data_IF_443217104108
#
_entry.id   IF_443217104108
#
_cell.length_a   1.000
_cell.length_b   1.000
_cell.length_c   1.000
_cell.angle_alpha   90.00
_cell.angle_beta   90.00
_cell.angle_gamma   90.00
#
_symmetry.space_group_name_H-M   'P 1'
#
loop_
_entity.id
_entity.type
_entity.pdbx_description
1 polymer ?
#
# COMPACT_ATOMS: atom_id res chain seq x y z
N UNK A 1 27.41 -14.07 29.87
CA UNK A 1 27.51 -13.93 27.93
C UNK A 1 26.12 -14.04 27.73
N UNK A 2 25.34 -12.36 26.85
CA UNK A 2 24.32 -12.38 26.41
C UNK A 2 24.32 -13.53 25.42
N UNK A 3 22.84 -13.99 25.25
CA UNK A 3 22.95 -14.81 23.65
C UNK A 3 22.17 -14.15 22.69
N UNK A 4 22.60 -12.46 22.78
CA UNK A 4 22.02 -11.65 21.77
C UNK A 4 23.67 -10.70 21.51
N UNK A 5 24.54 -11.42 22.22
CA UNK A 5 26.13 -11.23 21.42
C UNK A 5 26.69 -12.06 20.44
N UNK A 6 25.71 -13.18 20.42
CA UNK A 6 26.27 -14.39 19.52
C UNK A 6 25.24 -14.04 18.28
N UNK A 7 24.38 -13.58 18.00
CA UNK A 7 23.21 -13.52 17.18
C UNK A 7 23.40 -12.00 16.42
N UNK A 8 24.67 -12.32 15.44
CA UNK A 8 25.15 -11.27 14.37
C UNK A 8 23.54 -10.73 13.05
N UNK A 9 23.69 -9.17 13.21
CA UNK A 9 22.56 -8.90 12.36
C UNK A 9 22.16 -9.89 11.23
N UNK A 10 22.93 -10.44 10.31
CA UNK A 10 22.42 -11.77 9.45
C UNK A 10 21.49 -12.65 10.18
N UNK A 11 21.99 -13.20 10.97
CA UNK A 11 20.92 -14.37 11.59
C UNK A 11 19.65 -13.82 12.03
N UNK A 12 19.89 -12.72 12.85
CA UNK A 12 18.53 -12.23 13.48
C UNK A 12 17.70 -11.71 11.55
N UNK A 13 18.33 -11.39 10.95
CA UNK A 13 17.40 -11.30 9.59
C UNK A 13 16.75 -12.61 8.66
N UNK A 14 17.67 -13.31 9.06
CA UNK A 14 17.48 -14.93 8.68
C UNK A 14 16.45 -15.27 9.20
N UNK A 15 16.25 -15.09 10.90
CA UNK A 15 15.26 -15.85 11.86
C UNK A 15 14.11 -15.35 11.74
N UNK A 16 14.11 -13.73 11.55
CA UNK A 16 12.98 -13.01 10.95
C UNK A 16 12.23 -13.19 9.87
N UNK A 17 12.62 -13.10 9.04
CA UNK A 17 12.51 -13.76 7.72
C UNK A 17 11.41 -15.51 7.61
N UNK A 18 11.60 -15.84 9.03
CA UNK A 18 10.83 -17.06 8.73
C UNK A 18 9.36 -16.72 9.67
N UNK A 19 9.11 -15.65 10.61
CA UNK A 19 8.20 -15.00 11.29
C UNK A 19 7.25 -14.47 10.03
N UNK A 20 6.14 -15.37 10.11
CA UNK A 20 4.83 -14.66 9.47
C UNK A 20 4.10 -13.37 9.87
N UNK A 21 3.53 -12.39 8.78
CA UNK A 21 2.76 -11.30 9.80
C UNK A 21 2.02 -11.67 10.58
N UNK A 22 2.08 -11.42 11.91
CA UNK A 22 1.27 -12.37 12.80
C UNK A 22 1.82 -11.15 14.37
N UNK A 23 1.09 -12.29 15.36
CA UNK A 23 1.53 -11.49 16.58
C UNK A 23 2.43 -11.56 16.63
N UNK A 24 2.94 -12.87 16.51
CA UNK A 24 4.81 -13.12 17.07
C UNK A 24 5.66 -12.21 16.48
N UNK A 25 5.42 -11.27 15.41
CA UNK A 25 5.88 -10.06 14.93
C UNK A 25 5.90 -9.04 15.78
N UNK A 26 4.64 -8.91 16.85
CA UNK A 26 5.05 -7.88 17.49
C UNK A 26 6.25 -8.65 19.01
N UNK A 27 6.01 -9.59 19.33
CA UNK A 27 6.78 -10.28 20.40
C UNK A 27 8.50 -10.09 20.12
N UNK A 28 8.76 -10.28 18.48
CA UNK A 28 9.78 -10.01 18.06
C UNK A 28 10.25 -8.75 18.44
N UNK A 29 9.75 -7.36 17.84
CA UNK A 29 10.07 -6.30 18.01
C UNK A 29 10.21 -5.35 19.01
N UNK A 30 9.48 -6.43 20.74
CA UNK A 30 9.48 -5.74 21.88
C UNK A 30 11.08 -6.76 22.60
N UNK A 31 11.44 -7.61 22.24
CA UNK A 31 12.73 -7.90 22.32
C UNK A 31 13.44 -7.32 22.41
N UNK A 32 14.23 -6.31 21.67
CA UNK A 32 15.74 -5.25 21.92
C UNK A 32 15.51 -4.42 20.53
N UNK A 33 16.39 -3.26 20.46
CA UNK A 33 16.30 -2.24 19.95
C UNK A 33 16.97 -2.81 18.65
N UNK A 34 17.40 -3.62 18.40
CA UNK A 34 18.23 -5.06 17.56
C UNK A 34 17.03 -5.42 16.85
N UNK A 35 16.30 -6.63 17.24
CA UNK A 35 15.22 -7.24 17.03
C UNK A 35 14.10 -6.09 16.03
N UNK A 36 13.93 -4.87 16.77
CA UNK A 36 13.00 -3.94 16.00
C UNK A 36 13.97 -3.17 14.94
N UNK A 37 14.91 -2.80 14.86
CA UNK A 37 15.71 -2.54 13.57
C UNK A 37 15.37 -3.29 12.37
N UNK A 38 16.06 -4.85 12.63
CA UNK A 38 15.78 -5.78 11.90
C UNK A 38 14.48 -6.08 11.00
N UNK A 39 13.55 -6.07 12.55
CA UNK A 39 12.18 -5.80 12.06
C UNK A 39 11.91 -4.66 10.57
N UNK A 40 12.38 -3.67 11.01
CA UNK A 40 12.38 -2.50 10.52
C UNK A 40 13.08 -2.61 8.91
N UNK A 41 13.95 -3.19 8.60
CA UNK A 41 14.40 -3.35 7.18
C UNK A 41 14.09 -4.05 6.79
N UNK A 42 13.73 -5.84 7.18
CA UNK A 42 13.18 -6.54 6.34
C UNK A 42 11.59 -6.81 6.20
N UNK A 43 10.76 -6.07 6.90
CA UNK A 43 9.40 -5.49 6.44
C UNK A 43 9.28 -5.26 5.11
N UNK A 44 8.34 -6.28 4.08
CA UNK A 44 8.17 -5.87 2.97
C UNK A 44 6.82 -5.40 2.51
N UNK A 45 5.75 -5.71 3.42
CA UNK A 45 4.22 -5.72 3.85
C UNK A 45 4.14 -4.56 4.28
N UNK A 46 3.01 -3.36 4.27
CA UNK A 46 2.67 -2.78 5.17
C UNK A 46 0.95 -2.51 4.69
N UNK A 47 -0.20 -2.76 5.90
CA UNK A 47 -1.43 -2.64 5.91
C UNK A 47 -1.33 -1.04 6.66
N UNK A 48 -2.16 0.18 6.12
CA UNK A 48 -2.34 1.59 6.38
C UNK A 48 -3.41 2.09 6.24
N UNK A 49 -4.65 1.88 7.88
CA UNK A 49 -6.12 2.35 7.46
C UNK A 49 -5.55 3.37 7.81
N UNK A 50 -4.96 4.70 7.98
CA UNK A 50 -5.22 6.45 8.17
C UNK A 50 -3.76 6.99 7.57
N UNK A 51 -3.93 7.57 6.32
CA UNK A 51 -3.29 8.53 5.68
C UNK A 51 -2.17 9.29 6.77
N UNK A 52 -2.33 9.73 7.37
CA UNK A 52 -1.66 10.94 8.52
C UNK A 52 -0.16 9.87 8.84
N UNK A 53 -0.80 8.70 9.13
CA UNK A 53 1.22 7.89 9.63
C UNK A 53 1.56 7.16 8.36
N UNK A 54 1.23 7.33 7.04
CA UNK A 54 1.74 6.73 5.82
C UNK A 54 3.15 7.27 5.79
N UNK A 55 3.69 8.04 5.75
CA UNK A 55 5.20 8.86 5.47
C UNK A 55 5.84 8.45 6.92
N UNK A 56 5.26 8.40 8.09
CA UNK A 56 5.90 8.32 9.22
C UNK A 56 6.52 6.64 9.36
N UNK A 57 5.76 5.64 8.77
CA UNK A 57 5.44 4.39 8.60
C UNK A 57 6.21 4.16 7.25
N UNK A 58 6.28 4.42 6.18
CA UNK A 58 7.36 3.92 5.09
C UNK A 58 8.44 4.71 5.32
N UNK A 59 9.10 5.76 6.09
CA UNK A 59 10.34 6.27 6.65
C UNK A 59 11.12 4.77 7.43
N UNK A 60 10.08 4.55 8.38
CA UNK A 60 10.33 3.55 9.22
C UNK A 60 10.71 2.42 8.37
N UNK A 61 9.87 1.90 7.68
CA UNK A 61 10.24 0.37 6.71
C UNK A 61 10.41 0.99 5.26
N UNK A 62 11.82 1.37 5.43
CA UNK A 62 12.50 1.62 4.10
C UNK A 62 12.26 0.56 2.29
N UNK A 63 12.18 -0.70 2.88
CA UNK A 63 12.08 -1.62 2.43
C UNK A 63 10.83 -2.15 1.88
N UNK A 64 9.49 -1.57 2.18
CA UNK A 64 8.25 -1.77 1.65
C UNK A 64 8.18 -2.01 0.63
N UNK A 65 7.48 -2.88 -0.25
CA UNK A 65 7.34 -3.30 -1.95
C UNK A 65 5.90 -3.11 -1.81
N UNK A 66 5.13 -3.91 -1.11
CA UNK A 66 4.12 -3.73 -0.88
C UNK A 66 2.82 -3.20 0.34
N UNK A 67 1.66 -2.42 0.29
CA UNK A 67 1.14 -1.08 0.20
C UNK A 67 -0.26 -1.64 0.16
N UNK A 68 -0.92 -1.43 1.38
CA UNK A 68 -2.04 -1.62 1.28
C UNK A 68 -2.62 -0.83 2.01
N UNK A 69 -3.80 0.20 1.32
CA UNK A 69 -4.31 1.62 1.69
C UNK A 69 -5.51 1.64 1.47
N UNK A 70 -6.20 -0.06 1.69
CA UNK A 70 -7.74 -0.50 1.38
C UNK A 70 -8.21 0.28 2.70
N UNK A 71 -9.73 1.00 2.03
CA UNK A 71 -10.00 1.89 3.12
C UNK A 71 -9.55 2.84 3.70
N UNK A 72 -8.47 3.18 3.17
CA UNK A 72 -7.84 4.54 3.65
C UNK A 72 -8.24 5.77 3.22
N UNK A 73 -8.52 6.54 4.33
CA UNK A 73 -9.51 7.72 4.15
C UNK A 73 -8.33 8.84 3.93
N UNK A 74 -8.55 9.96 2.45
CA UNK A 74 -7.90 10.51 2.01
C UNK A 74 -6.64 10.65 1.35
N UNK A 75 -6.89 9.50 0.14
CA UNK A 75 -5.62 9.24 -0.65
C UNK A 75 -6.11 9.83 -1.27
N UNK A 76 -4.95 10.93 -2.18
CA UNK A 76 -5.32 11.56 -3.10
C UNK A 76 -4.20 11.84 -4.10
N UNK A 77 -3.75 12.62 -5.30
CA UNK A 77 -3.16 12.34 -6.19
C UNK A 77 -1.69 13.05 -5.51
N UNK A 78 -1.47 13.78 -4.86
CA UNK A 78 -0.52 14.33 -4.23
C UNK A 78 0.56 12.98 -3.41
N UNK A 79 -0.58 12.84 -2.55
CA UNK A 79 -0.20 11.28 -2.29
C UNK A 79 0.44 9.98 -2.86
N UNK A 80 -0.12 9.89 -3.77
CA UNK A 80 0.22 9.07 -4.70
C UNK A 80 1.27 9.09 -5.29
N UNK A 81 1.68 10.54 -5.51
CA UNK A 81 3.14 11.06 -6.07
C UNK A 81 4.51 10.52 -5.40
N UNK A 82 3.91 11.14 -4.06
CA UNK A 82 4.71 10.31 -3.29
C UNK A 82 5.34 9.46 -2.77
N UNK A 83 4.38 8.04 -2.65
CA UNK A 83 4.14 7.18 -2.64
C UNK A 83 4.91 6.66 -3.89
N UNK A 84 4.94 6.85 -4.88
CA UNK A 84 5.80 6.41 -6.34
C UNK A 84 6.98 7.03 -6.22
N UNK A 85 7.48 7.90 -5.86
CA UNK A 85 8.77 8.55 -5.93
C UNK A 85 9.85 7.78 -5.11
N UNK A 86 9.26 6.85 -4.61
CA UNK A 86 10.15 5.76 -3.64
C UNK A 86 10.40 4.56 -4.75
N UNK A 87 9.84 4.37 -5.73
CA UNK A 87 10.35 3.31 -7.08
C UNK A 87 11.08 1.99 -6.99
N UNK A 88 10.10 1.58 -5.50
CA UNK A 88 10.01 0.09 -5.34
C UNK A 88 8.75 -0.24 -4.85
N UNK A 89 7.92 0.08 -5.23
CA UNK A 89 6.52 -0.77 -5.06
C UNK A 89 6.08 -1.77 -6.19
N UNK A 90 5.86 -2.43 -5.43
CA UNK A 90 5.32 -3.83 -6.45
C UNK A 90 3.85 -4.28 -6.48
N UNK A 91 3.48 -4.10 -5.50
CA UNK A 91 1.86 -4.56 -4.87
C UNK A 91 1.56 -3.00 -4.53
N UNK A 92 0.04 -2.45 -4.94
CA UNK A 92 -0.83 -1.32 -4.20
C UNK A 92 -2.00 -1.70 -4.34
N UNK A 93 -2.45 -1.75 -2.71
CA UNK A 93 -4.20 -2.13 -2.55
C UNK A 93 -5.23 -0.26 -2.38
N UNK A 94 -5.32 -0.22 -3.39
CA UNK A 94 -6.10 0.95 -2.99
C UNK A 94 -7.94 0.56 -3.32
N UNK A 95 -8.22 -0.41 -3.00
CA UNK A 95 -9.47 -0.91 -2.61
C UNK A 95 -10.49 -0.05 -1.92
N UNK A 96 -11.64 0.34 -2.32
CA UNK A 96 -12.31 1.47 -1.29
C UNK A 96 -11.62 2.38 -0.70
N UNK A 97 -10.56 3.13 -1.15
CA UNK A 97 -9.85 4.27 -0.73
C UNK A 97 -11.20 5.70 -1.08
N UNK A 98 -10.48 6.75 -0.80
CA UNK A 98 -11.70 7.66 -1.12
C UNK A 98 -11.23 8.24 -2.32
N UNK A 99 -12.51 9.00 -2.89
CA UNK A 99 -12.85 9.66 -3.78
C UNK A 99 -12.10 10.79 -3.80
N UNK A 100 -10.93 11.13 -3.40
CA UNK A 100 -10.14 11.94 -4.02
C UNK A 100 -9.36 11.83 -4.92
N UNK A 101 -8.81 10.27 -4.95
CA UNK A 101 -8.14 10.34 -6.55
C UNK A 101 -8.59 10.49 -7.84
N UNK A 102 -7.90 11.38 -8.95
CA UNK A 102 -8.54 11.76 -9.98
C UNK A 102 -7.91 10.47 -11.29
N UNK A 103 -8.32 10.76 -12.17
CA UNK A 103 -7.91 10.02 -13.36
C UNK A 103 -6.47 10.59 -13.57
N UNK A 104 -5.38 11.41 -13.36
CA UNK A 104 -4.22 11.61 -12.99
C UNK A 104 -3.18 11.36 -11.78
N UNK A 105 -3.76 10.80 -10.80
CA UNK A 105 -3.27 9.89 -10.19
C UNK A 105 -3.04 8.19 -10.23
N UNK A 106 -3.73 7.72 -10.91
CA UNK A 106 -4.06 6.74 -11.56
C UNK A 106 -2.96 6.40 -13.13
N UNK A 107 -2.95 7.71 -13.79
CA UNK A 107 -2.22 7.63 -15.04
C UNK A 107 -0.44 7.73 -14.41
N UNK A 108 -0.55 8.51 -13.42
CA UNK A 108 0.82 8.62 -12.63
C UNK A 108 0.88 7.05 -12.15
N UNK A 109 0.44 6.46 -11.03
CA UNK A 109 0.67 5.03 -11.15
C UNK A 109 1.05 4.35 -12.13
N UNK A 110 0.38 3.83 -13.25
CA UNK A 110 0.67 3.21 -14.72
C UNK A 110 2.25 3.58 -15.17
N UNK A 111 2.17 5.50 -15.06
CA UNK A 111 3.66 6.02 -15.73
C UNK A 111 4.92 5.72 -14.99
N UNK A 112 4.80 5.54 -13.46
CA UNK A 112 5.82 5.51 -12.61
C UNK A 112 6.35 4.11 -11.71
N UNK A 113 5.76 2.89 -12.22
CA UNK A 113 5.73 1.82 -11.64
C UNK A 113 6.10 0.79 -12.50
N UNK A 114 7.13 0.68 -12.95
CA UNK A 114 7.83 -0.55 -13.83
C UNK A 114 8.47 -1.61 -13.39
N UNK A 115 7.76 -1.27 -11.97
CA UNK A 115 8.07 -2.62 -11.37
C UNK A 115 6.23 -3.08 -10.36
N UNK A 116 5.67 -2.45 -10.74
CA UNK A 116 4.23 -2.93 -10.10
C UNK A 116 3.56 -3.80 -10.49
N UNK A 117 3.40 -5.56 -9.99
CA UNK A 117 2.96 -6.64 -10.44
C UNK A 117 1.50 -6.80 -9.60
N UNK A 118 1.31 -6.04 -8.57
CA UNK A 118 -0.25 -5.60 -8.04
C UNK A 118 -0.84 -4.85 -8.00
N UNK A 119 -2.05 -4.28 -8.58
CA UNK A 119 -2.88 -3.09 -8.20
C UNK A 119 -4.22 -3.63 -8.16
N UNK A 120 -4.99 -3.18 -6.93
CA UNK A 120 -6.34 -3.55 -6.82
C UNK A 120 -7.08 -1.78 -6.63
N UNK A 121 -7.49 -1.08 -7.54
CA UNK A 121 -8.31 0.00 -7.10
C UNK A 121 -9.97 -0.36 -7.34
N UNK A 122 -10.39 -1.34 -6.62
CA UNK A 122 -12.03 -2.13 -6.50
C UNK A 122 -12.47 -1.07 -5.89
N UNK A 123 -13.81 -0.87 -6.00
CA UNK A 123 -14.81 0.11 -5.53
C UNK A 123 -14.53 1.38 -4.88
N UNK A 124 -13.77 2.15 -6.04
CA UNK A 124 -13.12 3.14 -5.70
C UNK A 124 -14.78 3.87 -7.18
N UNK A 125 -15.95 4.51 -6.65
CA UNK A 125 -17.30 4.87 -7.21
C UNK A 125 -16.83 5.89 -8.34
N UNK A 126 -15.92 6.96 -8.44
CA UNK A 126 -15.34 7.67 -9.11
C UNK A 126 -14.62 6.79 -10.25
N UNK A 127 -14.01 6.24 -10.06
CA UNK A 127 -13.74 5.33 -11.61
C UNK A 127 -14.19 4.89 -12.61
N UNK A 128 -14.35 5.36 -13.68
CA UNK A 128 -14.68 4.90 -14.77
C UNK A 128 -14.30 4.18 -15.96
N UNK A 129 -14.77 3.97 -16.49
CA UNK A 129 -13.92 3.32 -18.13
C UNK A 129 -12.84 4.34 -18.51
N UNK A 130 -12.96 5.79 -18.69
CA UNK A 130 -11.89 6.53 -19.01
C UNK A 130 -10.63 6.25 -18.07
N UNK A 131 -10.73 5.50 -16.61
CA UNK A 131 -9.96 5.52 -15.83
C UNK A 131 -9.25 4.48 -15.64
N UNK A 132 -9.84 3.22 -16.44
CA UNK A 132 -9.22 1.61 -16.79
C UNK A 132 -8.30 1.43 -18.19
N UNK A 133 -8.14 2.94 -18.92
CA UNK A 133 -7.55 2.94 -19.96
C UNK A 133 -6.06 2.98 -19.78
N UNK A 134 -5.49 3.92 -18.48
CA UNK A 134 -4.16 4.05 -18.41
C UNK A 134 -3.28 2.95 -17.56
N UNK A 135 -4.59 2.15 -16.43
CA UNK A 135 -4.18 0.36 -16.15
C UNK A 135 -3.54 -0.53 -16.98
N UNK A 136 -4.43 -0.67 -17.87
CA UNK A 136 -4.74 -1.61 -18.55
C UNK A 136 -3.52 -1.59 -19.70
N UNK A 137 -2.63 -0.59 -20.16
CA UNK A 137 -0.90 -0.67 -20.26
C UNK A 137 0.07 -0.91 -19.38
N UNK A 138 -0.08 -1.21 -17.81
CA UNK A 138 1.01 -1.84 -17.31
C UNK A 138 1.03 -3.18 -17.60
N UNK A 139 2.40 -3.66 -17.91
CA UNK A 139 2.93 -5.34 -18.66
C UNK A 139 2.83 -5.85 -17.14
N UNK A 140 2.36 -6.99 -17.12
CA UNK A 140 2.22 -7.55 -15.66
C UNK A 140 1.76 -7.28 -14.70
N UNK A 141 0.46 -6.55 -14.77
CA UNK A 141 -0.67 -6.40 -13.85
C UNK A 141 -1.61 -7.55 -13.76
N UNK A 142 -1.61 -8.34 -12.43
CA UNK A 142 -3.08 -8.80 -12.39
C UNK A 142 -3.60 -7.89 -11.36
N UNK A 143 -4.92 -7.36 -12.27
CA UNK A 143 -5.69 -6.80 -11.80
C UNK A 143 -6.86 -7.32 -11.59
N UNK A 144 -7.51 -6.74 -10.05
CA UNK A 144 -8.66 -7.79 -9.91
C UNK A 144 -9.65 -6.92 -10.53
N UNK A 145 -10.04 -7.75 -11.81
CA UNK A 145 -11.56 -7.00 -12.17
C UNK A 145 -12.28 -6.83 -11.62
N UNK A 146 -12.99 -5.17 -11.67
CA UNK A 146 -14.36 -4.39 -11.09
C UNK A 146 -15.68 -5.59 -11.22
N UNK A 147 -15.72 -6.43 -10.40
CA UNK A 147 -17.16 -7.22 -9.87
C UNK A 147 -18.15 -6.07 -10.51
N UNK A 148 -18.83 -5.87 -11.62
CA UNK A 148 -20.15 -5.39 -11.75
C UNK A 148 -20.71 -6.40 -10.51
N UNK A 149 -21.43 -4.99 -9.51
CA UNK A 149 -21.96 -5.34 -8.28
C UNK A 149 -22.50 -3.97 -8.56
N UNK A 150 -23.25 -3.55 -9.12
CA UNK A 150 -24.82 -2.81 -8.48
C UNK A 150 -25.26 -2.42 -7.35
N UNK A 151 -24.23 -2.13 -6.56
CA UNK A 151 -25.04 -1.45 -5.01
C UNK A 151 -23.81 -0.33 -4.50
N UNK A 152 -24.97 0.77 -4.55
CA UNK A 152 -24.80 1.68 -3.63
C UNK A 152 -23.80 3.35 -3.63
N UNK A 153 -23.44 3.88 -4.31
CA UNK A 153 -23.08 5.22 -3.69
C UNK A 153 -24.53 6.21 -3.92
N UNK A 154 -24.42 6.50 -2.88
CA UNK A 154 -25.77 7.64 -2.39
C UNK A 154 -25.09 8.59 -3.41
N UNK A 155 -26.25 8.84 -4.58
CA UNK A 155 -26.57 10.10 -5.30
C UNK A 155 -26.50 11.16 -4.56
N UNK A 156 -25.46 12.28 -4.91
CA UNK A 156 -25.71 13.59 -4.61
C UNK A 156 -27.14 14.07 -5.10
N UNK A 157 -28.43 14.73 -4.47
CA UNK A 157 -28.91 15.33 -4.53
C UNK A 157 -28.47 16.10 -5.62
N UNK A 158 -29.74 16.71 -6.72
CA UNK A 158 -29.17 18.05 -7.61
C UNK A 158 -30.40 18.50 -6.90
N UNK A 159 -29.56 20.00 -6.70
CA UNK A 159 -30.84 20.61 -6.57
C UNK A 159 -31.88 21.17 -7.56
N UNK A 160 -33.34 20.82 -6.91
CA UNK A 160 -34.30 21.11 -7.80
C UNK A 160 -34.08 22.34 -7.91
N UNK A 161 -34.34 22.63 -9.36
CA UNK A 161 -34.45 24.29 -9.79
C UNK A 161 -36.04 24.63 -9.59
N UNK A 162 -36.68 25.34 -8.53
CA UNK A 162 -37.38 26.13 -8.80
C UNK A 162 -37.58 27.44 -8.37
#
# INVERSE_FOLDING_TARGET
MSILAVLTEDLLVRVNSRIEDGAERRSWRLVCKEFLRVDSLTRKSLWVSRSEFIFSLLRRFPNVDALDLSACSRVDDGMLTLLLARGNLRSLNLSRATNEMSFKGLALIASACSQLEKLDVSYNCRLGDREAAPISGIEGLCQSNPSHGRNGCPQKDEPRRE
#
